data_IF_853130038553
#
_entry.id   IF_853130038553
#
_cell.length_a   1.000
_cell.length_b   1.000
_cell.length_c   1.000
_cell.angle_alpha   90.00
_cell.angle_beta   90.00
_cell.angle_gamma   90.00
#
_symmetry.space_group_name_H-M   'P 1'
#
loop_
_entity.id
_entity.type
_entity.pdbx_description
1 polymer ?
#
# COMPACT_ATOMS: atom_id res chain seq x y z
N UNK A 1 -1.23 24.58 3.29
CA UNK A 1 -2.09 23.47 3.94
C UNK A 1 -1.70 23.47 5.88
N UNK A 2 -2.59 23.38 6.31
CA UNK A 2 -2.51 23.11 7.20
C UNK A 2 -1.35 22.37 8.31
N UNK A 3 -1.24 22.78 9.37
CA UNK A 3 0.05 22.69 10.12
C UNK A 3 -0.42 21.06 10.52
N UNK A 4 -1.50 20.18 11.14
CA UNK A 4 -1.84 19.40 11.29
C UNK A 4 -1.32 17.95 9.97
N UNK A 5 -2.05 18.95 8.81
CA UNK A 5 -2.07 18.25 8.05
C UNK A 5 -0.05 17.83 7.36
N UNK A 6 0.30 18.95 7.35
CA UNK A 6 1.85 18.89 6.81
C UNK A 6 2.63 17.87 7.83
N UNK A 7 2.39 18.22 9.01
CA UNK A 7 3.07 16.69 9.85
C UNK A 7 2.22 15.74 9.46
N UNK A 8 1.05 15.18 9.45
CA UNK A 8 0.79 13.65 9.15
C UNK A 8 1.89 13.15 7.54
N UNK A 9 1.64 14.08 6.36
CA UNK A 9 2.59 13.92 5.74
C UNK A 9 3.95 13.67 5.60
N UNK A 10 4.69 14.79 6.56
CA UNK A 10 6.50 15.00 6.60
C UNK A 10 6.50 13.69 7.97
N UNK A 11 5.67 12.87 8.37
CA UNK A 11 5.48 11.61 9.59
C UNK A 11 5.49 10.53 8.69
N UNK A 12 4.50 10.62 7.86
CA UNK A 12 4.28 9.13 7.26
C UNK A 12 5.70 9.37 5.81
N UNK A 13 5.90 10.59 5.51
CA UNK A 13 7.35 10.26 3.98
C UNK A 13 8.18 9.75 5.29
N UNK A 14 8.63 10.36 6.21
CA UNK A 14 9.49 9.82 7.60
C UNK A 14 9.47 8.00 7.58
N UNK A 15 8.51 8.03 7.78
CA UNK A 15 8.22 6.57 8.06
C UNK A 15 8.59 5.74 6.89
N UNK A 16 8.24 5.83 5.32
CA UNK A 16 8.26 5.38 4.13
C UNK A 16 9.77 5.11 3.69
N UNK A 17 10.56 5.92 4.33
CA UNK A 17 11.83 6.20 3.89
C UNK A 17 12.81 5.31 4.72
N UNK A 18 12.32 4.66 5.26
CA UNK A 18 13.30 3.78 6.68
C UNK A 18 12.85 2.17 5.74
N UNK A 19 14.85 1.49 6.17
CA UNK A 19 14.37 0.29 5.72
C UNK A 19 13.83 -0.72 6.30
N UNK A 20 13.30 -0.82 7.26
CA UNK A 20 12.15 -1.19 7.62
C UNK A 20 11.15 -1.45 6.59
N UNK A 21 11.05 -0.18 6.42
CA UNK A 21 9.38 0.25 5.67
C UNK A 21 9.88 -0.39 4.17
N UNK A 22 11.03 -0.56 3.70
CA UNK A 22 11.22 -1.44 2.21
C UNK A 22 11.01 -3.16 2.57
N UNK A 23 11.32 -3.67 3.97
CA UNK A 23 10.94 -4.81 4.10
C UNK A 23 10.05 -5.12 3.96
N UNK A 24 9.17 -4.30 4.44
CA UNK A 24 7.67 -4.43 4.64
C UNK A 24 7.14 -4.53 3.39
N UNK A 25 7.61 -3.52 2.95
CA UNK A 25 7.20 -3.62 0.94
C UNK A 25 7.18 -4.62 0.38
N UNK A 26 8.51 -5.34 0.42
CA UNK A 26 8.80 -6.66 -0.19
C UNK A 26 8.43 -7.52 -0.08
N UNK A 27 7.96 -7.79 1.85
CA UNK A 27 6.84 -9.14 2.27
C UNK A 27 5.49 -8.92 1.41
N UNK A 28 5.31 -7.83 1.89
CA UNK A 28 4.07 -7.62 1.30
C UNK A 28 3.87 -8.02 -0.66
N UNK A 29 4.86 -7.64 -1.21
CA UNK A 29 4.92 -7.71 -2.63
C UNK A 29 4.61 -9.49 -2.81
N UNK A 30 5.88 -10.19 -2.06
CA UNK A 30 5.57 -11.73 -2.19
C UNK A 30 4.10 -12.42 -1.65
N UNK A 31 3.51 -11.54 -0.65
CA UNK A 31 2.21 -12.04 -0.10
C UNK A 31 1.22 -11.68 -1.34
N UNK A 32 1.34 -10.69 -2.17
CA UNK A 32 0.89 -10.25 -3.39
C UNK A 32 1.09 -11.16 -4.47
N UNK A 33 1.77 -11.87 -4.62
CA UNK A 33 2.34 -12.96 -5.90
C UNK A 33 1.53 -14.22 -5.52
N UNK A 34 1.90 -14.27 -4.02
CA UNK A 34 1.26 -15.85 -3.33
C UNK A 34 -0.11 -15.72 -4.21
N UNK A 35 -1.45 -14.67 -3.65
CA UNK A 35 -2.40 -14.57 -3.71
C UNK A 35 -3.10 -14.33 -4.86
N UNK A 36 -2.03 -13.70 -5.81
CA UNK A 36 -2.35 -14.08 -7.50
C UNK A 36 -2.35 -15.05 -8.26
N UNK A 37 -1.91 -16.11 -7.26
CA UNK A 37 -1.64 -17.56 -8.02
C UNK A 37 -3.09 -18.66 -8.11
N UNK A 38 -3.70 -17.64 -9.23
CA UNK A 38 -5.03 -18.53 -9.48
C UNK A 38 -4.91 -19.90 -9.63
N UNK A 39 -4.18 -20.92 -9.70
CA UNK A 39 -4.21 -22.59 -9.46
C UNK A 39 -4.66 -22.88 -8.27
N UNK A 40 -4.69 -21.76 -7.04
CA UNK A 40 -4.95 -22.30 -5.53
C UNK A 40 -6.09 -22.03 -5.30
N UNK A 41 -7.05 -21.15 -6.24
CA UNK A 41 -8.54 -20.64 -6.05
C UNK A 41 -9.39 -22.03 -5.96
N UNK A 42 -10.02 -22.48 -5.36
CA UNK A 42 -11.02 -23.38 -5.21
C UNK A 42 -11.99 -23.45 -5.47
N UNK A 43 -12.56 -22.12 -5.33
CA UNK A 43 -14.43 -21.55 -5.39
C UNK A 43 -14.33 -20.31 -5.27
N UNK A 44 -15.71 -20.10 -5.72
CA UNK A 44 -16.07 -18.37 -5.86
C UNK A 44 -16.19 -17.40 -4.54
N UNK A 45 -15.95 -17.97 -3.33
CA UNK A 45 -16.19 -17.22 -2.72
C UNK A 45 -14.35 -16.95 -1.64
N UNK A 46 -13.86 -17.90 -2.11
CA UNK A 46 -12.44 -17.85 -2.00
C UNK A 46 -11.61 -16.92 -3.13
N UNK A 47 -12.10 -16.94 -4.30
CA UNK A 47 -12.12 -15.86 -5.43
C UNK A 47 -12.10 -14.08 -4.52
N UNK A 48 -13.19 -13.92 -4.13
CA UNK A 48 -13.69 -12.79 -3.79
C UNK A 48 -13.41 -12.67 -2.52
N UNK A 49 -12.87 -13.64 -1.95
CA UNK A 49 -11.95 -13.05 -0.46
C UNK A 49 -10.67 -12.60 -0.63
N UNK A 50 -10.10 -13.57 -1.96
CA UNK A 50 -8.31 -13.01 -1.83
C UNK A 50 -8.46 -12.02 -3.13
N UNK A 51 -9.36 -11.22 -3.46
CA UNK A 51 -10.03 -10.26 -4.40
C UNK A 51 -9.74 -8.80 -3.08
N UNK A 52 -10.34 -9.06 -2.11
CA UNK A 52 -10.52 -8.13 -1.03
C UNK A 52 -9.33 -8.15 -0.70
N UNK A 53 -8.32 -8.83 -0.17
CA UNK A 53 -6.93 -8.79 0.32
C UNK A 53 -5.95 -8.21 -0.48
N UNK A 54 -5.93 -8.94 -2.06
CA UNK A 54 -5.62 -7.52 -3.01
C UNK A 54 -5.70 -6.32 -3.01
N UNK A 55 -7.16 -6.29 -3.03
CA UNK A 55 -7.08 -4.78 -2.86
C UNK A 55 -6.79 -3.79 -1.56
N UNK A 56 -6.46 -4.35 -1.00
CA UNK A 56 -6.02 -3.95 0.54
C UNK A 56 -4.47 -3.55 0.31
N UNK A 57 -3.80 -5.02 -0.44
CA UNK A 57 -2.11 -5.03 -0.92
C UNK A 57 -1.99 -3.75 -1.34
N UNK A 58 -2.92 -3.23 -2.38
CA UNK A 58 -2.30 -2.27 -3.93
C UNK A 58 -2.61 -1.33 -2.88
N UNK A 59 -3.68 -0.62 -1.85
CA UNK A 59 -3.61 0.46 -1.71
C UNK A 59 -2.52 0.59 -0.15
N UNK A 60 -1.65 -0.81 0.41
CA UNK A 60 -0.78 -0.09 0.86
C UNK A 60 0.70 -0.36 0.02
N UNK A 61 0.40 -1.17 -0.87
CA UNK A 61 1.87 -1.02 -1.87
C UNK A 61 2.10 0.36 -2.68
N UNK A 62 0.55 0.78 -2.70
CA UNK A 62 0.73 2.35 -3.86
C UNK A 62 0.66 3.63 -2.75
N UNK A 63 0.87 3.32 -1.35
CA UNK A 63 0.68 4.25 -0.41
C UNK A 63 1.93 5.49 -0.36
N UNK A 64 2.53 5.09 -0.44
CA UNK A 64 4.22 6.16 -1.04
C UNK A 64 4.11 7.11 -2.51
N UNK A 65 3.49 6.45 -3.37
CA UNK A 65 3.07 7.20 -4.60
C UNK A 65 1.96 7.80 -4.26
N UNK A 66 0.50 7.61 -3.88
CA UNK A 66 -0.44 8.16 -3.47
C UNK A 66 0.40 9.54 -2.83
N UNK A 67 0.49 9.27 -1.40
CA UNK A 67 0.68 10.37 -0.89
C UNK A 67 1.79 11.31 -1.30
N UNK A 68 2.75 10.75 -1.95
CA UNK A 68 3.47 12.06 -2.73
C UNK A 68 2.86 12.73 -3.95
N UNK A 69 1.39 12.26 -4.45
CA UNK A 69 0.89 12.83 -5.39
C UNK A 69 -0.24 13.66 -4.71
N UNK A 70 -0.69 13.73 -3.57
CA UNK A 70 -1.80 14.49 -3.07
C UNK A 70 -0.59 15.69 -2.25
N UNK A 71 0.41 14.82 -1.53
CA UNK A 71 0.96 16.03 -0.91
C UNK A 71 1.61 17.70 -2.26
N UNK A 72 1.74 17.10 -3.27
CA UNK A 72 2.24 17.96 -4.49
C UNK A 72 1.02 18.74 -4.82
N UNK A 73 -0.39 18.35 -4.86
CA UNK A 73 -1.67 18.60 -5.26
C UNK A 73 -1.40 19.64 -4.24
N UNK A 74 -1.37 19.05 -2.54
CA UNK A 74 -1.62 20.31 -1.80
C UNK A 74 -1.19 21.31 -1.52
N UNK A 75 0.24 21.26 -1.95
CA UNK A 75 1.17 22.48 -2.20
C UNK A 75 1.16 23.58 -3.49
N UNK A 76 0.51 22.70 -4.17
CA UNK A 76 0.48 23.62 -5.51
C UNK A 76 -0.52 24.57 -5.91
#
# INVERSE_FOLDING_TARGET
MDKELQVYYEETFNTMSTKGWGFLIEDFEKIKASLNDISTVTDTQSLYFRKGQLDILELVLGRKATCEKVYEELQG
#
